data_IF_427898392411
#
_entry.id   IF_427898392411
#
_cell.length_a   1.000
_cell.length_b   1.000
_cell.length_c   1.000
_cell.angle_alpha   90.00
_cell.angle_beta   90.00
_cell.angle_gamma   90.00
#
_symmetry.space_group_name_H-M   'P 1'
#
loop_
_entity.id
_entity.type
_entity.pdbx_description
1 polymer ?
#
# COMPACT_ATOMS: atom_id res chain seq x y z
N UNK A 1 1.48 9.29 5.89
CA UNK A 1 0.14 9.10 6.90
C UNK A 1 -1.03 9.68 6.97
N UNK A 2 -0.96 11.06 7.07
CA UNK A 2 -1.82 11.91 6.71
C UNK A 2 -2.88 11.52 5.71
N UNK A 3 -2.73 11.89 4.23
CA UNK A 3 -3.46 11.76 3.47
C UNK A 3 -4.39 10.16 3.53
N UNK A 4 -3.74 8.98 4.31
CA UNK A 4 -4.83 7.66 4.47
C UNK A 4 -5.65 8.23 5.69
N UNK A 5 -5.14 9.14 6.82
CA UNK A 5 -5.74 9.73 8.05
C UNK A 5 -7.56 10.38 7.05
N UNK A 6 -6.46 11.10 6.93
CA UNK A 6 -7.89 12.16 5.89
C UNK A 6 -9.01 11.03 4.93
N UNK A 7 -8.70 10.05 4.47
CA UNK A 7 -9.61 9.31 3.83
C UNK A 7 -10.90 8.48 4.60
N UNK A 8 -9.91 8.19 6.27
CA UNK A 8 -10.57 7.21 6.87
C UNK A 8 -11.60 7.90 7.51
N UNK A 9 -11.20 9.43 7.77
CA UNK A 9 -12.66 10.23 8.02
C UNK A 9 -13.61 10.36 7.37
N UNK A 10 -13.48 11.03 5.65
CA UNK A 10 -14.17 10.92 4.93
C UNK A 10 -14.99 9.55 4.59
N UNK A 11 -14.53 8.70 4.67
CA UNK A 11 -15.40 7.32 4.95
C UNK A 11 -16.21 7.01 5.57
N UNK A 12 -15.77 7.50 7.27
CA UNK A 12 -16.62 7.38 8.03
C UNK A 12 -17.63 8.31 7.99
N UNK A 13 -17.44 9.54 8.04
CA UNK A 13 -18.55 10.53 7.77
C UNK A 13 -19.16 10.27 6.60
N UNK A 14 -19.07 9.76 5.51
CA UNK A 14 -20.46 9.37 4.62
C UNK A 14 -20.61 8.06 4.49
N UNK A 15 -20.37 6.86 5.48
CA UNK A 15 -20.48 5.46 5.55
C UNK A 15 -20.78 5.38 7.18
N UNK A 16 -20.89 6.46 7.98
CA UNK A 16 -20.88 6.16 9.06
C UNK A 16 -20.26 5.24 10.43
N UNK A 17 -19.87 3.75 9.39
CA UNK A 17 -18.99 2.78 9.96
C UNK A 17 -18.21 2.23 9.23
N UNK A 18 -16.91 1.55 9.54
CA UNK A 18 -16.05 0.46 8.64
C UNK A 18 -16.77 -0.44 8.60
N UNK A 19 -17.32 -0.97 9.25
CA UNK A 19 -18.13 -1.94 9.77
C UNK A 19 -19.16 -2.82 8.47
N UNK A 20 -18.63 -3.85 7.31
CA UNK A 20 -18.92 -4.35 6.21
C UNK A 20 -18.43 -3.88 4.95
N UNK A 21 -17.76 -2.83 5.19
CA UNK A 21 -16.99 -2.19 4.40
C UNK A 21 -15.64 -2.76 4.07
N UNK A 22 -15.77 -2.56 2.28
CA UNK A 22 -14.36 -2.69 1.89
C UNK A 22 -13.84 -1.71 0.78
N UNK A 23 -12.86 -1.52 1.16
CA UNK A 23 -12.21 -0.14 0.53
C UNK A 23 -10.80 -0.26 -0.02
N UNK A 24 -10.51 0.19 -1.14
CA UNK A 24 -9.85 -0.05 -1.92
C UNK A 24 -9.23 1.50 -1.82
N UNK A 25 -8.02 2.06 -0.94
CA UNK A 25 -7.48 3.28 -1.77
C UNK A 25 -6.29 3.50 -2.41
N UNK A 26 -6.22 4.58 -3.42
CA UNK A 26 -4.96 4.01 -4.61
C UNK A 26 -4.47 5.97 -4.00
N UNK A 27 -3.34 5.91 -3.40
CA UNK A 27 -2.24 6.84 -3.37
C UNK A 27 -1.47 7.25 -4.56
N UNK A 28 -2.57 8.74 -5.29
CA UNK A 28 -2.13 9.11 -6.18
C UNK A 28 -1.44 10.34 -6.06
N UNK A 29 -0.49 10.77 -6.05
CA UNK A 29 0.24 12.13 -5.55
C UNK A 29 1.77 12.24 -6.28
N UNK A 30 2.33 13.28 -6.05
CA UNK A 30 3.86 13.58 -6.47
C UNK A 30 3.92 14.32 -7.67
N UNK A 31 4.89 15.20 -7.85
CA UNK A 31 5.28 16.36 -9.00
C UNK A 31 5.48 15.36 -10.10
N UNK A 32 5.45 14.29 -10.68
CA UNK A 32 5.97 13.67 -11.56
C UNK A 32 6.73 14.02 -11.92
N UNK A 33 7.83 14.34 -11.54
CA UNK A 33 9.08 14.72 -12.04
C UNK A 33 9.64 14.41 -13.28
N UNK A 34 9.66 13.08 -12.84
CA UNK A 34 10.18 12.11 -14.07
C UNK A 34 9.55 12.07 -15.47
N UNK A 35 8.61 12.25 -14.74
CA UNK A 35 7.31 12.03 -16.46
C UNK A 35 5.83 13.56 -16.60
N UNK A 36 6.89 14.85 -16.40
CA UNK A 36 5.72 15.61 -16.66
C UNK A 36 4.48 15.81 -17.21
N UNK A 37 4.37 15.23 -18.37
CA UNK A 37 3.20 15.24 -19.01
C UNK A 37 2.24 14.63 -18.31
N UNK A 38 2.34 13.79 -17.10
CA UNK A 38 1.21 13.78 -16.48
C UNK A 38 1.09 14.15 -14.80
N UNK A 39 1.99 15.16 -14.89
CA UNK A 39 2.13 16.03 -13.43
C UNK A 39 -0.04 16.59 -13.31
N UNK A 40 -0.55 16.80 -13.95
CA UNK A 40 -1.52 17.08 -13.69
C UNK A 40 -2.62 16.47 -13.52
N UNK A 41 -2.99 15.04 -14.24
CA UNK A 41 -3.42 13.77 -14.41
C UNK A 41 -2.82 12.66 -13.42
N UNK A 42 -1.47 12.59 -12.59
CA UNK A 42 -0.55 11.75 -11.93
C UNK A 42 -0.97 10.81 -12.27
N UNK A 43 0.69 9.99 -12.25
CA UNK A 43 0.82 9.06 -12.84
C UNK A 43 0.23 7.56 -13.31
N UNK A 44 -1.21 7.38 -12.29
CA UNK A 44 -1.88 6.39 -12.22
C UNK A 44 -2.71 6.42 -13.81
N UNK A 45 -2.71 7.55 -14.13
CA UNK A 45 -3.60 8.15 -15.79
C UNK A 45 -2.58 7.61 -16.79
N UNK A 46 -1.71 7.53 -16.47
CA UNK A 46 -0.50 6.90 -17.47
C UNK A 46 -0.59 5.76 -18.13
N UNK A 47 -0.74 6.08 -19.77
CA UNK A 47 -1.17 4.83 -20.09
C UNK A 47 -0.22 3.31 -20.25
N UNK A 48 -0.57 2.55 -20.51
CA UNK A 48 0.71 1.00 -20.27
C UNK A 48 0.24 0.43 -22.18
N UNK A 49 1.06 -0.53 -22.30
CA UNK A 49 0.94 -0.82 -23.70
C UNK A 49 0.43 -1.99 -23.78
N UNK A 50 -1.06 -1.88 -23.35
CA UNK A 50 -1.60 -2.84 -23.60
C UNK A 50 -3.60 -2.02 -23.97
N UNK A 51 -3.98 -2.81 -24.96
CA UNK A 51 -5.42 -2.64 -25.35
C UNK A 51 -6.32 -3.58 -24.86
N UNK A 52 -7.83 -2.84 -24.09
CA UNK A 52 -8.86 -3.49 -23.59
C UNK A 52 -9.95 -3.76 -24.50
N UNK A 53 -10.65 -4.83 -23.94
CA UNK A 53 -11.54 -5.43 -24.92
C UNK A 53 -12.32 -4.31 -25.26
N UNK A 54 -12.58 -3.05 -25.34
CA UNK A 54 -13.43 -2.38 -25.49
C UNK A 54 -12.63 -1.60 -26.67
N UNK A 55 -11.52 -1.75 -27.50
CA UNK A 55 -10.44 -1.24 -27.87
C UNK A 55 -9.72 -0.07 -27.47
N UNK A 56 -9.88 0.60 -26.37
CA UNK A 56 -9.17 1.62 -25.52
C UNK A 56 -7.91 1.34 -25.40
N UNK A 57 -6.49 1.96 -25.27
CA UNK A 57 -5.95 1.96 -24.72
C UNK A 57 -5.51 1.91 -22.71
N UNK A 58 -5.19 0.74 -22.58
CA UNK A 58 -5.09 0.99 -21.29
C UNK A 58 -4.41 1.91 -19.94
N UNK A 59 -4.79 1.95 -18.81
CA UNK A 59 -3.90 2.85 -18.05
C UNK A 59 -3.45 2.19 -16.52
N UNK A 60 -2.25 2.93 -16.10
CA UNK A 60 -2.29 2.10 -14.72
C UNK A 60 -3.30 2.01 -14.08
N UNK A 61 -4.30 3.02 -13.83
CA UNK A 61 -5.62 2.24 -13.09
C UNK A 61 -5.93 1.35 -13.47
N UNK A 62 -6.57 1.12 -15.08
CA UNK A 62 -7.14 0.31 -15.32
C UNK A 62 -6.05 -1.19 -14.84
N UNK A 63 -5.17 -1.49 -14.86
CA UNK A 63 -4.05 -2.87 -14.22
C UNK A 63 -4.70 -2.68 -13.16
N UNK A 64 -4.87 -1.78 -12.19
CA UNK A 64 -5.04 -1.62 -10.80
C UNK A 64 -6.37 -1.98 -10.41
N UNK A 65 -7.30 -2.28 -11.34
CA UNK A 65 -8.45 -2.33 -11.02
C UNK A 65 -8.82 -3.81 -11.49
N UNK A 66 -7.55 -4.14 -12.63
CA UNK A 66 -8.05 -5.76 -12.99
C UNK A 66 -7.20 -6.62 -11.70
N UNK A 67 -6.10 -5.94 -11.36
CA UNK A 67 -5.45 -6.86 -10.38
C UNK A 67 -6.01 -7.41 -9.17
N UNK A 68 -6.27 -5.96 -8.60
CA UNK A 68 -7.09 -5.96 -7.46
C UNK A 68 -8.71 -6.34 -7.35
N UNK A 69 -9.52 -6.87 -8.85
CA UNK A 69 -10.55 -7.30 -8.77
C UNK A 69 -10.62 -8.29 -7.89
N UNK A 70 -9.63 -9.36 -7.66
CA UNK A 70 -9.71 -10.51 -6.94
C UNK A 70 -9.58 -10.53 -5.77
N UNK A 71 -9.15 -9.53 -5.29
CA UNK A 71 -8.23 -9.10 -3.40
C UNK A 71 -9.97 -9.02 -2.73
N UNK A 72 -10.84 -7.80 -3.40
CA UNK A 72 -12.32 -7.93 -2.85
C UNK A 72 -13.02 -9.20 -1.77
N UNK A 73 -12.85 -9.97 -3.27
CA UNK A 73 -14.00 -11.32 -2.78
C UNK A 73 -13.03 -12.30 -1.32
N UNK A 74 -11.53 -11.67 -1.30
CA UNK A 74 -10.70 -13.00 -0.34
C UNK A 74 -10.39 -11.68 0.84
N UNK A 75 -10.94 -10.64 1.24
CA UNK A 75 -11.05 -10.08 2.78
C UNK A 75 -12.11 -9.80 3.17
N UNK A 76 -11.97 -9.55 4.39
CA UNK A 76 -13.00 -9.33 5.36
C UNK A 76 -13.31 -8.01 5.16
N UNK A 77 -14.35 -7.30 5.79
CA UNK A 77 -14.48 -5.60 5.99
C UNK A 77 -13.49 -4.90 6.43
N UNK A 78 -12.64 -3.82 5.78
CA UNK A 78 -11.41 -3.34 6.10
C UNK A 78 -10.98 -2.26 4.69
N UNK A 79 -9.87 -1.95 4.79
CA UNK A 79 -8.95 -0.89 3.55
C UNK A 79 -7.67 -1.71 3.34
N UNK A 80 -7.91 -1.71 1.94
CA UNK A 80 -6.44 -2.27 1.26
C UNK A 80 -6.38 -0.33 0.43
N UNK A 81 -4.73 -0.42 1.25
CA UNK A 81 -4.29 0.91 0.60
C UNK A 81 -2.97 0.43 -0.09
N UNK A 82 -3.05 1.34 -1.59
CA UNK A 82 -2.22 1.17 -2.15
C UNK A 82 -1.26 2.12 -2.72
N UNK A 83 -0.10 2.06 -3.00
CA UNK A 83 0.93 3.35 -4.26
C UNK A 83 0.17 3.55 -5.47
N UNK A 84 -0.23 4.33 -6.12
CA UNK A 84 -0.73 4.57 -7.23
C UNK A 84 0.55 4.99 -8.25
N UNK A 85 1.86 4.45 -8.13
CA UNK A 85 2.71 4.49 -9.33
C UNK A 85 3.43 3.13 -8.94
N UNK A 86 3.23 1.94 -8.56
CA UNK A 86 3.58 0.46 -8.55
C UNK A 86 2.15 -0.33 -9.24
N UNK A 87 2.69 -0.81 -10.39
CA UNK A 87 2.14 -2.37 -10.61
C UNK A 87 2.35 -3.56 -10.29
N UNK A 88 1.07 -4.00 -9.25
CA UNK A 88 1.76 -5.29 -8.49
C UNK A 88 0.78 -6.29 -9.31
N UNK A 89 1.61 -6.72 -9.65
CA UNK A 89 1.14 -8.58 -10.44
C UNK A 89 1.02 -9.81 -9.75
N UNK A 90 -0.27 -10.50 -9.46
CA UNK A 90 0.26 -11.55 -8.46
C UNK A 90 -0.96 -12.27 -8.96
N UNK A 91 -1.24 -13.63 -7.67
CA UNK A 91 -2.57 -14.18 -8.06
C UNK A 91 -3.28 -13.77 -6.73
N UNK A 92 -3.98 -12.78 -6.74
CA UNK A 92 -4.79 -12.94 -5.51
C UNK A 92 -5.00 -14.05 -4.56
N UNK A 93 -5.44 -15.41 -5.33
CA UNK A 93 -5.97 -16.97 -5.00
C UNK A 93 -4.91 -17.29 -4.43
N UNK A 94 -3.54 -17.07 -4.59
CA UNK A 94 -2.58 -17.64 -3.56
C UNK A 94 -2.14 -16.96 -2.36
N UNK A 95 -3.06 -15.50 -1.98
CA UNK A 95 -2.71 -14.89 -0.96
C UNK A 95 -3.82 -14.62 0.34
N UNK A 96 -4.23 -14.84 1.59
CA UNK A 96 -5.02 -14.94 2.19
C UNK A 96 -4.93 -13.45 2.90
N UNK A 97 -6.17 -12.97 3.28
CA UNK A 97 -6.29 -11.30 3.10
C UNK A 97 -6.82 -11.42 4.50
N UNK A 98 -6.84 -12.42 5.48
CA UNK A 98 -8.30 -12.22 6.61
C UNK A 98 -7.68 -12.63 7.97
N UNK A 99 -6.45 -11.60 7.59
CA UNK A 99 -5.51 -11.24 8.86
C UNK A 99 -6.04 -10.20 9.54
N UNK A 100 -5.70 -9.93 11.12
CA UNK A 100 -6.07 -9.37 11.89
C UNK A 100 -5.24 -7.99 12.08
N UNK A 101 -5.74 -6.92 12.61
CA UNK A 101 -4.54 -5.21 12.51
C UNK A 101 -4.54 -5.11 10.94
N UNK A 102 -3.23 -5.26 10.94
CA UNK A 102 -2.60 -4.60 9.54
C UNK A 102 -1.87 -5.95 9.32
N UNK A 103 -1.80 -5.89 7.96
CA UNK A 103 -1.36 -7.20 7.11
C UNK A 103 -0.60 -6.11 5.24
N UNK A 104 0.79 -6.31 5.54
CA UNK A 104 1.61 -6.17 4.40
C UNK A 104 1.37 -6.80 3.40
N UNK A 105 1.75 -6.52 1.96
CA UNK A 105 2.02 -7.47 1.10
C UNK A 105 3.70 -7.10 1.00
N UNK A 106 4.59 -7.94 1.00
CA UNK A 106 6.11 -7.58 0.71
C UNK A 106 5.94 -8.92 -0.81
N UNK A 107 7.44 -8.41 -1.00
CA UNK A 107 8.24 -9.31 -1.88
C UNK A 107 9.53 -9.75 -1.74
N UNK A 108 9.57 -10.98 -2.25
CA UNK A 108 11.02 -11.27 -1.64
C UNK A 108 12.13 -11.36 -2.65
N UNK A 109 13.47 -10.30 -2.75
CA UNK A 109 14.11 -9.93 -3.27
C UNK A 109 15.62 -9.99 -2.80
N UNK A 110 16.95 -9.89 -3.52
CA UNK A 110 18.40 -10.12 -2.91
C UNK A 110 18.56 -9.03 -2.18
N UNK A 111 18.99 -8.52 -1.01
CA UNK A 111 19.03 -7.33 0.03
C UNK A 111 19.68 -6.15 -0.84
N UNK A 112 20.65 -6.34 -2.11
CA UNK A 112 21.15 -5.75 -3.26
C UNK A 112 20.02 -4.97 -4.02
N UNK A 113 18.96 -5.48 -4.21
CA UNK A 113 17.87 -4.53 -4.60
C UNK A 113 17.36 -4.11 -3.42
N UNK A 114 17.13 -4.40 -2.26
CA UNK A 114 16.12 -3.96 -0.80
C UNK A 114 16.81 -2.39 -0.46
N UNK A 115 17.99 -2.47 -1.21
CA UNK A 115 19.06 -1.26 -0.27
C UNK A 115 18.31 -0.05 -0.74
N UNK A 116 17.47 -0.15 -2.00
CA UNK A 116 17.16 1.31 -2.76
C UNK A 116 15.51 1.67 -1.60
N UNK A 117 14.75 0.63 -1.50
CA UNK A 117 13.37 0.70 -1.07
C UNK A 117 13.15 0.21 0.25
N UNK A 118 11.74 0.68 0.76
CA UNK A 118 11.75 0.18 2.19
C UNK A 118 11.81 -1.40 2.17
N UNK A 119 11.87 -1.94 3.63
CA UNK A 119 11.97 -3.47 3.86
C UNK A 119 11.37 -3.55 4.70
N UNK A 120 10.40 -4.92 4.93
CA UNK A 120 10.35 -5.36 6.46
C UNK A 120 11.43 -6.02 6.99
N UNK A 121 11.19 -5.91 8.46
CA UNK A 121 11.74 -6.89 9.06
C UNK A 121 10.91 -7.86 9.51
N UNK A 122 10.59 -9.24 9.11
CA UNK A 122 9.95 -10.00 9.21
C UNK A 122 10.28 -11.26 10.25
N UNK A 123 9.41 -11.38 11.61
CA UNK A 123 10.30 -12.67 12.72
C UNK A 123 9.90 -14.12 11.43
N UNK A 124 10.16 -15.01 12.20
CA UNK A 124 10.01 -16.49 11.45
C UNK A 124 8.12 -17.05 11.44
N UNK A 125 7.55 -16.20 12.20
CA UNK A 125 6.33 -16.50 11.97
C UNK A 125 5.13 -15.66 10.83
N UNK A 126 6.20 -14.38 10.36
CA UNK A 126 5.47 -13.55 9.31
C UNK A 126 5.56 -12.58 10.17
N UNK A 127 5.48 -12.17 11.64
CA UNK A 127 4.94 -10.64 11.70
C UNK A 127 6.07 -9.54 11.75
N UNK A 128 5.85 -8.42 11.29
CA UNK A 128 6.87 -7.05 10.87
C UNK A 128 7.03 -6.66 12.48
N UNK A 129 8.07 -6.94 12.60
CA UNK A 129 8.91 -6.21 14.02
C UNK A 129 9.68 -4.54 13.80
N UNK A 130 9.95 -4.72 12.04
CA UNK A 130 10.07 -3.22 12.21
C UNK A 130 10.50 -3.15 10.67
N UNK A 131 10.45 -1.93 9.99
CA UNK A 131 10.54 -1.11 8.53
C UNK A 131 12.02 -0.30 8.14
N UNK A 132 12.23 -0.65 7.37
CA UNK A 132 13.59 0.51 7.01
C UNK A 132 13.74 0.74 5.83
N UNK A 133 14.06 1.80 5.64
CA UNK A 133 14.31 2.92 4.32
C UNK A 133 15.61 3.10 4.05
N UNK A 134 15.63 2.59 3.01
CA UNK A 134 17.14 2.61 1.76
C UNK A 134 18.17 2.47 2.67
N UNK A 135 18.73 1.79 3.65
CA UNK A 135 19.25 0.93 4.30
C UNK A 135 20.45 0.40 3.27
N UNK A 136 22.20 -0.01 4.00
CA UNK A 136 22.62 -0.54 2.94
C UNK A 136 22.73 -2.18 3.70
N UNK A 137 23.36 -2.86 2.19
CA UNK A 137 23.11 -4.16 2.38
C UNK A 137 23.79 -4.67 4.23
N UNK A 138 24.20 -4.42 4.23
CA UNK A 138 25.64 -4.18 5.71
C UNK A 138 24.37 -3.58 6.73
N UNK A 139 23.70 -2.86 6.70
CA UNK A 139 22.80 -2.51 8.02
C UNK A 139 21.54 -3.35 7.77
N UNK A 140 20.85 -4.06 6.83
CA UNK A 140 19.56 -4.92 6.69
C UNK A 140 20.03 -6.28 7.53
N UNK A 141 21.11 -6.59 6.88
CA UNK A 141 21.81 -7.68 7.47
C UNK A 141 22.22 -7.77 9.31
N UNK A 142 22.84 -6.78 9.45
CA UNK A 142 22.97 -6.61 11.11
C UNK A 142 21.00 -6.49 11.78
N UNK A 143 20.69 -5.99 11.39
CA UNK A 143 19.47 -5.56 11.64
C UNK A 143 17.85 -6.61 11.88
N UNK A 144 18.61 -7.91 11.41
CA UNK A 144 18.09 -8.90 10.98
C UNK A 144 17.15 -9.14 10.16
N UNK A 145 16.81 -8.28 8.69
CA UNK A 145 15.91 -8.18 7.93
C UNK A 145 16.28 -8.62 6.52
N UNK A 146 17.65 -9.69 6.54
CA UNK A 146 17.65 -10.73 5.29
C UNK A 146 17.83 -11.54 6.19
N UNK A 147 17.31 -13.05 5.25
CA UNK A 147 16.86 -14.45 5.51
C UNK A 147 18.61 -14.99 5.44
N UNK A 148 18.34 -16.24 5.41
CA UNK A 148 19.78 -17.01 5.14
C UNK A 148 20.10 -17.35 4.02
N UNK A 149 19.70 -16.94 3.04
CA UNK A 149 19.95 -16.93 1.47
C UNK A 149 20.19 -15.36 1.33
N UNK A 150 20.01 -14.53 1.97
CA UNK A 150 20.60 -12.79 1.55
C UNK A 150 19.31 -11.88 1.12
N UNK A 151 18.30 -12.88 0.99
CA UNK A 151 17.18 -11.91 0.68
C UNK A 151 16.49 -11.35 1.68
N UNK A 152 15.81 -10.18 1.21
CA UNK A 152 14.77 -9.12 2.34
C UNK A 152 13.29 -9.14 1.90
N UNK A 153 12.29 -9.14 2.70
CA UNK A 153 11.27 -8.39 2.47
C UNK A 153 10.78 -6.91 1.84
N UNK A 154 11.06 -6.65 0.18
CA UNK A 154 10.41 -5.50 -0.13
C UNK A 154 9.58 -5.00 0.13
N UNK A 155 9.11 -3.67 0.71
CA UNK A 155 7.20 -3.35 0.80
C UNK A 155 7.17 -3.03 -0.44
N UNK A 156 5.86 -3.59 -1.00
CA UNK A 156 5.75 -2.97 -2.04
C UNK A 156 3.91 -1.90 -2.20
N UNK A 157 4.14 -1.42 -1.12
CA UNK A 157 3.62 -0.16 -1.12
C UNK A 157 1.88 -0.70 -0.86
N UNK A 158 1.75 -1.87 -0.70
CA UNK A 158 0.25 -2.43 -0.17
C UNK A 158 -0.10 -2.62 1.17
N UNK A 159 -0.92 -2.19 1.90
CA UNK A 159 -1.20 -2.41 3.13
C UNK A 159 -2.78 -2.90 3.34
N UNK A 160 -2.98 -3.57 3.90
CA UNK A 160 -4.26 -4.30 4.56
C UNK A 160 -4.82 -3.90 6.01
N UNK A 161 -5.69 -3.16 5.88
CA UNK A 161 -6.70 -2.53 7.67
C UNK A 161 -7.28 -3.97 7.77
N UNK A 162 -7.72 -3.88 8.21
CA UNK A 162 -8.94 -4.93 9.12
C UNK A 162 -9.97 -3.25 10.03
N UNK A 163 -11.49 -3.97 10.03
CA UNK A 163 -12.39 -3.01 10.35
C UNK A 163 -12.31 -2.53 12.13
N UNK A 164 -11.62 -3.08 12.95
CA UNK A 164 -11.34 -3.26 14.34
C UNK A 164 -9.82 -2.31 14.19
N UNK A 165 -8.92 -2.05 13.07
CA UNK A 165 -7.88 -1.07 13.11
C UNK A 165 -7.97 0.32 12.68
N UNK A 166 -9.26 0.07 11.81
CA UNK A 166 -9.97 1.16 11.08
C UNK A 166 -10.33 2.02 12.15
N UNK A 167 -11.22 1.59 13.11
CA UNK A 167 -11.64 1.95 14.10
C UNK A 167 -10.72 2.42 15.05
N UNK A 168 -9.80 1.96 15.35
CA UNK A 168 -8.71 2.15 16.65
C UNK A 168 -7.86 3.49 15.99
N UNK A 169 -7.78 3.30 15.13
CA UNK A 169 -7.22 4.95 14.02
C UNK A 169 -8.02 5.77 13.80
N UNK A 170 -9.08 5.99 13.60
CA UNK A 170 -10.01 6.78 13.63
C UNK A 170 -9.78 8.47 14.05
N UNK A 171 -9.89 8.28 15.65
CA UNK A 171 -9.80 8.70 16.27
C UNK A 171 -8.22 9.42 16.14
N UNK A 172 -7.28 8.96 16.14
CA UNK A 172 -5.54 9.86 15.40
C UNK A 172 -6.00 10.79 14.03
N UNK A 173 -6.95 10.84 13.72
CA UNK A 173 -7.03 11.17 12.56
C UNK A 173 -7.70 12.89 12.98
N UNK A 174 -8.46 12.63 14.36
CA UNK A 174 -8.57 14.33 14.86
C UNK A 174 -7.32 14.49 15.20
N UNK A 175 -6.62 14.48 16.06
CA UNK A 175 -5.48 14.43 16.58
C UNK A 175 -4.47 15.31 15.54
N UNK A 176 -4.11 14.35 14.61
CA UNK A 176 -3.11 14.68 14.00
C UNK A 176 -3.40 15.94 13.30
N UNK A 177 -4.65 16.20 12.39
CA UNK A 177 -5.25 17.23 11.94
C UNK A 177 -4.59 18.68 12.17
N UNK A 178 -5.45 18.19 13.89
CA UNK A 178 -5.99 19.35 14.95
C UNK A 178 -4.24 20.05 15.09
N UNK A 179 -3.14 19.25 15.22
CA UNK A 179 -1.73 19.72 15.49
C UNK A 179 -1.07 20.42 13.83
N UNK A 180 -1.36 20.24 12.91
CA UNK A 180 -1.32 21.19 11.71
C UNK A 180 -1.87 22.17 11.34
N UNK A 181 -3.52 22.80 11.81
CA UNK A 181 -3.79 23.97 11.89
C UNK A 181 -3.70 24.78 13.17
N UNK A 182 -3.05 24.18 13.81
CA UNK A 182 -2.71 25.34 15.48
C UNK A 182 -1.04 25.57 14.80
N UNK A 183 -0.62 25.77 13.99
CA UNK A 183 0.75 25.65 13.46
C UNK A 183 0.90 26.90 12.81
N UNK A 184 -0.17 27.79 11.96
CA UNK A 184 -0.08 29.31 11.79
C UNK A 184 -0.12 30.17 12.64
#
# INVERSE_FOLDING_TARGET
GGATLNVLRYVHENAGSFENQRILVIHSGGDSKRVPQYSACGKLFSPVPRVLPNGKRSTLFDEFMISMSGVAARMNAGMLVCSGDVLLLFNPLQIDFYGKGAAALSIKEPAEIGKNHGVYRVDGEGNVGGFMHKKTVEQLQSLGASDDQGNVDIDTGAVIFDSEMLQALYPVSYTHLRAHETGR
#
